data_IF_032318672098
#
_entry.id   IF_032318672098
#
_cell.length_a   1.000
_cell.length_b   1.000
_cell.length_c   1.000
_cell.angle_alpha   90.00
_cell.angle_beta   90.00
_cell.angle_gamma   90.00
#
_symmetry.space_group_name_H-M   'P 1'
#
loop_
_entity.id
_entity.type
_entity.pdbx_description
1 polymer ?
#
# COMPACT_ATOMS: atom_id res chain seq x y z
N UNK A 1 38.10 -5.63 13.55
CA UNK A 1 37.40 -6.61 13.81
C UNK A 1 36.09 -6.66 13.30
N UNK A 2 35.68 -6.67 12.32
CA UNK A 2 34.26 -6.52 11.83
C UNK A 2 33.25 -8.11 11.44
N UNK A 3 32.39 -8.02 12.72
CA UNK A 3 31.31 -10.13 12.44
C UNK A 3 30.83 -9.52 11.59
N UNK A 4 30.58 -9.96 10.37
CA UNK A 4 28.61 -10.01 10.22
C UNK A 4 28.15 -11.16 11.44
N UNK A 5 27.73 -11.20 12.08
CA UNK A 5 26.85 -11.69 13.24
C UNK A 5 25.65 -12.37 12.49
N UNK A 6 26.03 -14.07 12.00
CA UNK A 6 24.44 -14.64 11.06
C UNK A 6 23.51 -15.15 12.09
N UNK A 7 23.70 -14.01 13.36
CA UNK A 7 22.45 -14.52 14.40
C UNK A 7 21.96 -13.24 14.47
N UNK A 8 22.36 -11.90 14.14
CA UNK A 8 22.04 -10.45 14.66
C UNK A 8 21.41 -10.25 12.89
N UNK A 9 19.69 -9.79 13.06
CA UNK A 9 18.92 -9.38 11.84
C UNK A 9 18.03 -8.52 12.71
N UNK A 10 18.04 -7.18 11.42
CA UNK A 10 16.90 -6.18 11.88
C UNK A 10 16.26 -6.12 10.41
N UNK A 11 14.53 -5.67 10.84
CA UNK A 11 13.55 -5.51 10.03
C UNK A 11 13.29 -4.16 9.99
N UNK A 12 13.32 -3.52 8.74
CA UNK A 12 12.21 -2.51 9.23
C UNK A 12 10.52 -2.62 9.17
N UNK A 13 10.01 -1.74 10.41
CA UNK A 13 8.25 -1.76 10.60
C UNK A 13 7.66 0.26 10.55
N UNK A 14 6.71 -0.11 9.82
CA UNK A 14 6.01 1.18 9.45
C UNK A 14 5.01 1.31 10.28
N UNK A 15 4.72 2.38 10.67
CA UNK A 15 3.26 2.58 11.60
C UNK A 15 2.55 4.00 10.67
N UNK A 16 1.73 3.96 9.98
CA UNK A 16 1.01 4.99 9.36
C UNK A 16 -0.08 5.22 10.39
N UNK A 17 0.08 6.56 11.40
CA UNK A 17 -1.12 6.87 12.19
C UNK A 17 -1.94 8.24 10.98
N UNK A 18 -3.02 8.11 10.39
CA UNK A 18 -3.73 8.45 9.45
C UNK A 18 -4.98 9.84 10.02
N UNK A 19 -4.62 11.03 9.61
CA UNK A 19 -5.59 12.25 10.49
C UNK A 19 -6.14 12.48 10.07
N UNK A 20 -6.43 12.79 8.62
CA UNK A 20 -7.13 12.91 7.75
C UNK A 20 -7.39 12.34 6.25
N UNK A 21 -7.56 12.38 5.31
CA UNK A 21 -7.99 12.32 3.73
C UNK A 21 -6.42 12.53 2.96
N UNK A 22 -5.51 13.60 3.33
CA UNK A 22 -4.41 13.88 2.96
C UNK A 22 -3.38 14.05 4.01
N UNK A 23 -3.84 13.91 4.74
CA UNK A 23 -2.62 13.79 5.71
C UNK A 23 -2.58 12.78 7.14
N UNK A 24 -1.14 12.03 7.25
CA UNK A 24 -0.77 10.99 8.19
C UNK A 24 0.69 11.04 8.43
N UNK A 25 0.78 10.32 9.90
CA UNK A 25 2.25 10.69 10.72
C UNK A 25 2.89 9.15 10.40
N UNK A 26 4.37 9.18 9.73
CA UNK A 26 4.63 8.05 9.51
C UNK A 26 5.55 7.72 10.81
N UNK A 27 5.98 6.30 11.73
CA UNK A 27 6.99 6.24 12.76
C UNK A 27 7.58 4.97 12.06
N UNK A 28 8.79 5.38 11.83
CA UNK A 28 10.03 3.89 10.93
C UNK A 28 10.39 3.23 12.44
N UNK A 29 9.98 2.35 12.91
CA UNK A 29 10.60 1.51 13.30
C UNK A 29 11.38 0.15 13.21
N UNK A 30 12.59 -0.28 13.81
CA UNK A 30 13.41 -1.34 13.82
C UNK A 30 13.34 -2.36 14.62
N UNK A 31 12.88 -3.48 13.91
CA UNK A 31 13.21 -4.58 14.91
C UNK A 31 13.90 -5.48 15.27
N UNK A 32 15.14 -5.01 16.03
CA UNK A 32 16.39 -6.07 15.84
C UNK A 32 16.08 -7.59 16.60
N UNK A 33 16.63 -8.46 16.01
CA UNK A 33 16.46 -9.85 16.60
C UNK A 33 17.38 -10.45 16.80
N UNK A 34 17.95 -11.27 17.83
CA UNK A 34 18.98 -11.88 18.50
C UNK A 34 18.77 -13.02 18.68
N UNK A 35 18.85 -13.92 17.81
CA UNK A 35 18.98 -15.47 17.51
C UNK A 35 19.83 -16.25 18.25
N UNK A 36 21.00 -15.72 18.85
CA UNK A 36 21.69 -16.66 19.87
C UNK A 36 21.20 -16.38 21.20
N UNK A 37 21.81 -17.71 22.14
CA UNK A 37 21.64 -17.56 23.14
C UNK A 37 22.84 -16.91 24.13
N UNK A 38 22.89 -15.80 23.96
CA UNK A 38 24.17 -14.97 24.21
C UNK A 38 23.06 -13.40 23.96
N UNK A 39 24.07 -12.60 25.85
CA UNK A 39 23.61 -11.10 25.50
C UNK A 39 24.58 -10.33 24.91
N UNK A 40 24.12 -9.62 24.08
CA UNK A 40 24.59 -8.42 23.15
C UNK A 40 24.66 -7.15 24.37
N UNK A 41 25.94 -6.57 24.52
CA UNK A 41 25.89 -4.62 25.12
C UNK A 41 26.38 -4.25 23.86
N UNK A 42 25.51 -2.83 23.30
CA UNK A 42 25.77 -2.47 21.99
C UNK A 42 25.38 -0.88 22.33
N UNK A 43 26.99 -0.62 22.53
CA UNK A 43 27.03 0.67 22.84
C UNK A 43 26.97 2.36 21.43
N UNK A 44 27.76 1.33 20.35
CA UNK A 44 27.40 2.13 18.85
C UNK A 44 27.10 0.74 17.74
N UNK A 45 26.57 1.42 17.17
CA UNK A 45 25.72 0.34 16.26
C UNK A 45 25.21 1.33 15.23
N UNK A 46 25.35 0.52 13.66
CA UNK A 46 24.77 1.19 12.56
C UNK A 46 23.96 0.09 11.65
N UNK A 47 22.80 0.11 11.52
CA UNK A 47 21.61 -0.63 10.57
C UNK A 47 22.12 -0.33 9.22
N UNK A 48 22.42 -1.39 8.65
CA UNK A 48 22.64 -0.89 7.30
C UNK A 48 21.49 -1.90 6.07
N UNK A 49 21.37 -1.55 5.14
CA UNK A 49 20.45 -1.66 3.99
C UNK A 49 20.84 -1.33 2.98
N UNK A 50 20.48 -2.02 1.74
CA UNK A 50 20.45 -1.96 0.47
C UNK A 50 21.52 -2.79 -0.24
N UNK A 51 22.58 -2.60 -1.17
CA UNK A 51 22.95 -3.94 -2.31
C UNK A 51 24.49 -3.66 -1.19
N UNK A 52 24.66 -4.57 -0.50
CA UNK A 52 25.62 -4.31 0.39
C UNK A 52 27.15 -6.01 -0.74
N UNK A 53 27.73 -5.95 -1.05
CA UNK A 53 28.24 -7.19 -1.32
C UNK A 53 28.96 -7.53 -0.65
N UNK A 54 28.22 -8.76 -0.32
CA UNK A 54 29.18 -9.85 0.75
C UNK A 54 30.46 -10.38 -0.14
N UNK A 55 31.78 -10.40 0.60
CA UNK A 55 33.02 -10.90 -0.17
C UNK A 55 32.47 -12.52 0.29
N UNK A 56 32.53 -12.76 -0.82
CA UNK A 56 32.00 -14.34 -1.35
C UNK A 56 32.66 -15.47 -0.60
N UNK A 57 32.48 -15.68 0.35
CA UNK A 57 33.07 -17.27 1.04
C UNK A 57 31.46 -18.16 1.85
N UNK A 58 31.12 -18.67 1.18
CA UNK A 58 30.21 -20.34 0.55
C UNK A 58 30.04 -20.45 2.42
N UNK A 59 28.42 -20.10 2.78
CA UNK A 59 28.36 -21.07 3.82
C UNK A 59 26.90 -21.16 4.03
N UNK A 60 26.57 -22.34 4.49
CA UNK A 60 25.21 -22.98 4.06
C UNK A 60 24.20 -22.76 5.80
N UNK A 61 22.79 -22.68 5.13
CA UNK A 61 22.05 -22.11 6.12
C UNK A 61 21.72 -23.04 7.04
N UNK A 62 21.11 -22.97 8.05
CA UNK A 62 21.35 -23.83 9.15
C UNK A 62 19.14 -23.68 9.25
N UNK A 63 18.82 -24.60 9.23
CA UNK A 63 16.90 -24.90 9.29
C UNK A 63 16.50 -23.72 10.70
N UNK A 64 15.64 -23.29 10.21
CA UNK A 64 14.54 -22.61 11.34
C UNK A 64 13.90 -23.59 12.10
N UNK A 65 13.98 -22.77 13.34
CA UNK A 65 13.63 -23.54 15.06
C UNK A 65 12.83 -22.36 15.73
N UNK A 66 11.52 -22.62 16.32
CA UNK A 66 10.31 -22.25 16.48
C UNK A 66 11.01 -20.63 17.18
N UNK A 67 9.76 -19.58 17.40
CA UNK A 67 10.10 -18.55 17.90
C UNK A 67 8.77 -18.49 18.68
N UNK A 68 9.50 -17.89 20.37
CA UNK A 68 9.18 -17.34 21.18
C UNK A 68 9.25 -16.11 22.52
N UNK A 69 9.03 -15.07 22.28
CA UNK A 69 9.52 -13.93 23.47
C UNK A 69 9.43 -12.30 22.74
N UNK A 70 8.08 -12.05 22.29
CA UNK A 70 8.33 -10.22 22.21
C UNK A 70 8.63 -9.34 23.31
N UNK A 71 9.55 -8.26 23.49
CA UNK A 71 9.59 -7.93 24.60
C UNK A 71 9.49 -6.33 24.23
N UNK A 72 7.96 -5.65 24.38
CA UNK A 72 7.53 -4.30 24.16
C UNK A 72 8.21 -3.76 25.72
N UNK A 73 9.01 -2.23 25.16
CA UNK A 73 9.45 -1.37 26.09
C UNK A 73 8.20 0.18 25.35
N UNK A 74 7.26 0.21 26.54
CA UNK A 74 6.39 1.37 26.34
C UNK A 74 7.16 2.84 26.51
N UNK A 75 6.98 3.33 25.14
CA UNK A 75 8.11 4.39 25.46
C UNK A 75 7.35 5.46 26.54
N UNK A 76 7.71 6.22 27.17
CA UNK A 76 7.57 7.02 27.84
C UNK A 76 7.53 8.25 27.17
N UNK A 77 6.70 9.23 27.06
CA UNK A 77 6.61 10.65 26.24
C UNK A 77 7.57 11.60 27.16
N UNK A 78 9.08 11.29 26.39
CA UNK A 78 9.32 12.07 26.93
C UNK A 78 10.40 12.82 26.08
N UNK A 79 9.79 14.23 25.63
CA UNK A 79 11.31 14.85 24.57
C UNK A 79 12.68 14.06 24.78
N UNK A 80 12.59 13.80 23.47
CA UNK A 80 14.12 13.38 23.25
C UNK A 80 13.96 13.02 21.89
N UNK A 81 14.14 13.89 20.88
CA UNK A 81 14.79 13.68 19.50
C UNK A 81 15.86 12.96 19.63
N UNK A 82 15.49 11.76 19.24
CA UNK A 82 16.61 10.77 18.48
C UNK A 82 17.30 11.74 17.46
N UNK A 83 18.53 12.25 17.51
CA UNK A 83 19.09 12.72 16.44
C UNK A 83 19.85 11.53 15.69
N UNK A 84 19.14 11.19 15.03
CA UNK A 84 19.51 9.82 14.04
C UNK A 84 20.02 10.71 12.91
N UNK A 85 21.62 10.75 12.62
CA UNK A 85 21.61 11.59 11.21
C UNK A 85 21.85 10.18 10.31
N UNK A 86 21.35 10.37 9.36
CA UNK A 86 20.73 9.87 8.27
C UNK A 86 21.95 10.24 7.09
N UNK A 87 22.81 10.31 7.08
CA UNK A 87 23.79 10.76 5.99
C UNK A 87 23.91 9.12 5.30
N UNK A 88 22.95 9.36 4.47
CA UNK A 88 22.95 8.51 2.92
C UNK A 88 24.39 8.83 2.40
N UNK A 89 25.34 7.96 2.09
CA UNK A 89 26.78 7.73 2.12
C UNK A 89 26.30 7.54 0.76
N UNK A 90 26.24 8.82 -0.81
CA UNK A 90 25.91 8.53 -2.05
C UNK A 90 27.16 8.08 -2.55
N UNK A 91 28.46 7.49 -1.79
CA UNK A 91 29.50 7.56 -2.51
C UNK A 91 29.48 6.00 -2.52
N UNK A 92 28.72 5.23 -1.76
CA UNK A 92 29.12 3.65 -1.60
C UNK A 92 27.24 2.57 -2.38
N UNK A 93 27.61 2.87 -3.56
CA UNK A 93 27.02 1.39 -4.15
C UNK A 93 25.69 0.92 -3.97
N UNK A 94 24.64 2.50 -3.66
CA UNK A 94 22.88 1.71 -3.35
C UNK A 94 23.25 0.88 -2.17
N UNK A 95 23.94 1.29 -0.98
CA UNK A 95 23.49 0.73 0.39
C UNK A 95 23.34 2.01 1.14
N UNK A 96 22.62 2.26 2.56
CA UNK A 96 22.42 3.09 3.00
C UNK A 96 22.53 2.45 4.53
N UNK A 97 22.97 3.97 5.56
CA UNK A 97 23.18 3.12 6.71
C UNK A 97 22.40 4.09 8.13
N UNK A 98 21.71 3.78 9.03
CA UNK A 98 21.30 4.74 10.04
C UNK A 98 21.90 4.14 11.16
N UNK A 99 22.70 5.29 12.27
CA UNK A 99 23.56 4.66 13.53
C UNK A 99 22.42 5.23 14.68
N UNK A 100 22.12 4.33 15.16
CA UNK A 100 21.88 4.25 16.55
C UNK A 100 22.58 4.73 17.87
N UNK A 101 22.21 5.79 17.92
CA UNK A 101 23.21 6.77 19.06
C UNK A 101 22.88 6.19 20.80
N UNK A 102 22.04 5.30 20.70
CA UNK A 102 21.71 5.03 22.30
C UNK A 102 22.37 3.53 22.53
N UNK A 103 23.41 3.51 23.65
CA UNK A 103 23.57 1.83 24.39
C UNK A 103 22.19 1.39 24.79
N UNK A 104 22.18 -0.13 24.44
CA UNK A 104 21.50 -0.91 24.77
C UNK A 104 21.93 -2.00 25.01
N UNK A 105 20.73 -3.27 25.42
CA UNK A 105 21.24 -4.55 25.59
C UNK A 105 20.15 -5.54 24.69
N UNK A 106 20.87 -6.25 24.45
CA UNK A 106 20.06 -7.42 23.09
C UNK A 106 20.06 -8.57 24.04
N UNK A 107 18.89 -9.20 24.44
CA UNK A 107 19.00 -10.60 25.77
C UNK A 107 18.41 -11.22 24.39
N UNK A 108 19.36 -13.19 24.95
CA UNK A 108 19.12 -13.77 24.17
C UNK A 108 17.61 -14.14 23.47
N UNK A 109 17.44 -14.82 22.39
CA UNK A 109 16.49 -15.04 21.66
C UNK A 109 15.22 -14.11 22.00
N UNK A 110 15.51 -12.78 21.78
CA UNK A 110 14.75 -11.47 21.86
C UNK A 110 14.69 -10.44 20.59
N UNK A 111 13.26 -9.96 20.78
CA UNK A 111 13.44 -8.83 19.53
C UNK A 111 13.39 -7.45 20.66
N UNK A 112 14.56 -6.31 19.78
CA UNK A 112 14.27 -5.46 20.42
C UNK A 112 14.37 -4.22 19.49
N UNK A 113 12.87 -2.93 19.57
CA UNK A 113 12.34 -2.31 18.76
C UNK A 113 12.77 -0.81 19.26
N UNK A 114 13.24 -0.18 18.40
CA UNK A 114 13.42 1.12 18.69
C UNK A 114 12.79 1.96 17.47
N UNK A 115 12.66 3.81 17.48
CA UNK A 115 13.18 4.19 16.38
C UNK A 115 13.77 4.43 15.44
N UNK A 116 14.18 4.16 14.82
CA UNK A 116 15.57 4.45 13.48
C UNK A 116 15.29 5.32 12.46
N UNK A 117 14.22 5.96 12.29
CA UNK A 117 14.25 7.11 11.48
C UNK A 117 13.08 8.15 11.43
N UNK A 118 13.26 9.27 11.31
CA UNK A 118 12.01 10.43 11.63
C UNK A 118 12.23 10.71 9.92
N UNK A 119 10.89 11.12 9.14
CA UNK A 119 10.49 11.30 7.89
C UNK A 119 9.35 11.30 7.38
N UNK A 120 8.93 12.35 6.99
CA UNK A 120 7.54 13.02 6.45
C UNK A 120 7.22 12.22 5.44
N UNK A 121 5.83 12.21 5.17
CA UNK A 121 5.35 11.37 3.86
C UNK A 121 4.20 12.42 3.16
N UNK A 122 4.12 12.57 2.32
CA UNK A 122 3.09 12.75 1.24
C UNK A 122 2.19 11.42 1.36
N UNK A 123 1.07 11.77 1.21
CA UNK A 123 -0.16 10.70 1.43
C UNK A 123 -1.35 10.91 0.96
N UNK A 124 -1.91 10.04 0.00
CA UNK A 124 -3.02 10.17 -0.30
C UNK A 124 -3.66 8.31 -0.82
N UNK A 125 -5.07 8.48 0.53
CA UNK A 125 -5.61 7.24 0.32
C UNK A 125 -7.30 7.49 -1.16
N UNK A 126 -6.83 6.03 -1.98
CA UNK A 126 -8.11 5.36 -2.66
C UNK A 126 -8.63 4.28 -2.26
N UNK A 127 -10.00 4.02 -2.70
CA UNK A 127 -10.30 2.94 -3.00
C UNK A 127 -10.29 2.09 -4.50
N UNK A 128 -9.63 1.31 -4.53
CA UNK A 128 -9.95 0.91 -5.87
C UNK A 128 -10.02 -0.79 -6.12
N UNK A 129 -10.51 -1.10 -7.51
CA UNK A 129 -11.09 -2.54 -7.83
C UNK A 129 -10.99 -2.18 -9.38
N UNK A 130 -11.01 -3.72 -9.43
CA UNK A 130 -10.55 -3.96 -10.99
C UNK A 130 -11.66 -5.50 -11.52
N UNK A 131 -12.37 -5.38 -12.32
CA UNK A 131 -13.23 -6.80 -12.80
C UNK A 131 -12.49 -6.55 -14.51
N UNK A 132 -13.14 -7.66 -14.77
CA UNK A 132 -13.72 -8.09 -16.15
C UNK A 132 -15.31 -8.17 -16.43
N UNK A 133 -15.57 -7.53 -17.23
CA UNK A 133 -17.23 -7.68 -17.94
C UNK A 133 -17.60 -8.76 -18.35
N UNK A 134 -18.46 -8.99 -17.71
CA UNK A 134 -19.12 -10.58 -18.03
C UNK A 134 -20.65 -10.33 -18.03
N UNK A 135 -21.68 -11.18 -18.71
CA UNK A 135 -23.12 -11.11 -19.39
C UNK A 135 -23.48 -11.39 -17.82
N UNK A 136 -24.49 -10.49 -17.08
CA UNK A 136 -25.80 -10.43 -16.23
C UNK A 136 -24.73 -9.97 -14.97
N UNK A 137 -25.00 -10.28 -13.63
CA UNK A 137 -24.79 -9.11 -12.81
C UNK A 137 -23.43 -9.66 -11.91
N UNK A 138 -22.97 -8.73 -11.39
CA UNK A 138 -21.51 -8.55 -10.98
C UNK A 138 -20.89 -7.42 -9.80
N UNK A 139 -20.64 -8.18 -8.33
CA UNK A 139 -20.61 -7.44 -7.25
C UNK A 139 -19.64 -7.87 -6.52
N UNK A 140 -19.31 -6.85 -5.69
CA UNK A 140 -17.61 -7.09 -5.18
C UNK A 140 -17.47 -5.77 -4.27
N UNK A 141 -16.27 -5.74 -3.48
CA UNK A 141 -15.80 -4.90 -2.60
C UNK A 141 -14.82 -3.95 -3.05
N UNK A 142 -14.61 -2.52 -2.65
CA UNK A 142 -13.21 -2.09 -3.23
C UNK A 142 -11.92 -2.48 -2.15
N UNK A 143 -10.40 -2.48 -2.65
CA UNK A 143 -9.80 -1.97 -2.16
C UNK A 143 -9.48 -0.98 -1.68
N UNK A 144 -8.40 -0.94 -0.34
CA UNK A 144 -8.07 0.15 0.58
C UNK A 144 -6.46 -0.06 -0.50
N UNK A 145 -6.32 1.40 -1.14
CA UNK A 145 -4.94 1.44 -1.61
C UNK A 145 -4.61 2.75 -1.19
N UNK A 146 -3.17 2.67 -0.20
CA UNK A 146 -2.38 3.91 0.06
C UNK A 146 -1.27 4.39 -0.83
N UNK A 147 -1.15 5.40 -1.00
CA UNK A 147 -0.10 6.00 -1.58
C UNK A 147 0.35 6.99 -0.75
N UNK A 148 2.08 6.36 -0.86
CA UNK A 148 2.61 7.27 0.28
C UNK A 148 4.00 7.46 -0.70
N UNK A 149 4.93 8.75 -0.22
CA UNK A 149 5.81 9.40 -0.46
C UNK A 149 6.95 9.92 0.11
N UNK A 150 7.76 9.49 0.20
CA UNK A 150 8.46 9.70 1.49
C UNK A 150 9.28 10.44 1.38
N UNK A 151 10.31 12.09 2.35
CA UNK A 151 10.80 12.84 2.36
C UNK A 151 12.67 11.90 2.05
N UNK A 152 12.69 11.12 2.64
CA UNK A 152 13.73 10.29 2.25
C UNK A 152 13.93 8.71 2.03
N UNK A 153 14.54 8.29 1.55
CA UNK A 153 15.20 6.36 1.56
C UNK A 153 13.95 5.77 2.47
N UNK A 154 13.02 5.06 2.46
CA UNK A 154 12.51 4.24 2.96
C UNK A 154 13.05 2.35 2.88
N UNK A 155 13.96 1.85 3.66
CA UNK A 155 14.09 0.66 3.36
C UNK A 155 12.52 -0.50 3.43
N UNK A 156 12.73 -1.49 2.61
CA UNK A 156 11.65 -2.72 2.34
C UNK A 156 11.53 -3.10 3.55
N UNK A 157 9.71 -3.17 4.19
CA UNK A 157 9.59 -3.31 5.26
C UNK A 157 8.16 -3.84 5.31
N UNK A 158 7.57 -3.73 6.64
CA UNK A 158 6.04 -4.30 6.93
C UNK A 158 5.44 -2.68 7.22
N UNK A 159 4.51 -2.38 6.05
CA UNK A 159 3.74 -0.96 6.81
C UNK A 159 2.33 -1.51 7.48
N UNK A 160 1.84 -0.82 8.38
CA UNK A 160 0.47 -1.02 9.24
C UNK A 160 0.17 0.87 8.77
N UNK A 161 -1.31 0.70 8.89
CA UNK A 161 -2.17 1.81 9.16
C UNK A 161 -2.83 2.12 9.91
N UNK A 162 -3.56 3.16 10.33
CA UNK A 162 -4.00 3.13 11.20
C UNK A 162 -5.15 4.40 11.47
N UNK A 163 -6.30 4.63 11.81
CA UNK A 163 -6.70 5.53 12.37
C UNK A 163 -6.60 6.56 13.16
N UNK A 164 -5.97 7.60 13.07
CA UNK A 164 -5.51 8.48 14.23
C UNK A 164 -6.49 8.46 15.32
N UNK A 165 -7.66 9.00 14.86
CA UNK A 165 -8.20 9.16 16.02
C UNK A 165 -9.65 8.07 16.51
N UNK A 166 -9.05 6.98 16.40
CA UNK A 166 -9.98 5.58 17.36
C UNK A 166 -8.74 4.34 17.28
N UNK A 167 -7.82 4.76 16.78
CA UNK A 167 -6.51 3.58 16.70
C UNK A 167 -6.66 2.34 16.27
N UNK A 168 -8.15 2.08 15.61
CA UNK A 168 -8.53 1.02 14.57
C UNK A 168 -7.06 0.82 13.55
N UNK A 169 -6.60 -0.39 13.21
CA UNK A 169 -6.04 -0.92 11.78
C UNK A 169 -7.11 -1.20 11.18
N UNK A 170 -6.69 -0.20 9.67
CA UNK A 170 -6.88 -0.44 8.68
C UNK A 170 -6.50 -1.50 7.65
N UNK A 171 -5.65 -1.71 7.81
CA UNK A 171 -4.64 -3.18 7.18
C UNK A 171 -3.40 -3.22 6.88
N UNK A 172 -2.71 -3.98 6.99
CA UNK A 172 -1.32 -4.02 6.71
C UNK A 172 -0.65 -4.70 5.15
N UNK A 173 0.37 -4.07 4.81
CA UNK A 173 0.94 -4.21 3.62
C UNK A 173 2.59 -4.44 3.86
N UNK A 174 3.00 -4.79 2.18
CA UNK A 174 4.70 -4.88 2.44
C UNK A 174 4.83 -3.02 1.76
N UNK A 175 5.73 -2.72 2.19
CA UNK A 175 6.97 -1.77 1.98
C UNK A 175 7.91 -2.30 1.01
N UNK A 176 8.03 -2.01 0.11
CA UNK A 176 9.53 -2.23 -1.10
C UNK A 176 10.30 -1.42 -0.53
N UNK A 177 11.70 -1.25 -1.37
CA UNK A 177 13.14 -0.17 -1.16
C UNK A 177 11.92 1.04 -2.03
N UNK A 178 11.92 1.95 -1.51
CA UNK A 178 11.14 3.41 -1.49
C UNK A 178 12.33 4.50 -1.71
N UNK A 179 12.69 4.91 -3.00
CA UNK A 179 13.46 5.93 -3.17
C UNK A 179 13.36 7.54 -2.33
N UNK A 180 13.59 8.45 -1.89
CA UNK A 180 13.58 9.62 -1.50
C UNK A 180 12.34 10.17 -3.15
N UNK A 181 11.09 11.07 -2.50
CA UNK A 181 10.11 11.44 -3.57
C UNK A 181 9.82 10.77 -4.16
N UNK A 182 10.08 9.33 -4.74
CA UNK A 182 8.95 7.99 -5.45
C UNK A 182 7.59 7.84 -4.62
N UNK A 183 7.16 7.57 -5.28
CA UNK A 183 5.26 6.95 -4.89
C UNK A 183 5.50 5.67 -4.59
N UNK A 184 4.91 5.40 -3.96
CA UNK A 184 4.43 3.61 -3.55
C UNK A 184 3.38 3.43 -3.32
N UNK A 185 2.02 2.54 -4.23
CA UNK A 185 1.14 2.64 -4.07
C UNK A 185 1.23 1.28 -3.05
N UNK A 186 -0.07 0.96 -2.23
CA UNK A 186 0.25 -0.22 -1.00
C UNK A 186 -1.42 -0.35 -0.89
N UNK A 187 -1.36 -1.69 -1.66
CA UNK A 187 -3.01 -2.16 -1.32
C UNK A 187 -2.95 -3.18 0.21
N UNK A 188 -3.91 -2.73 1.02
CA UNK A 188 -4.19 -3.44 2.16
C UNK A 188 -5.65 -4.14 2.53
N UNK A 189 -6.26 -4.41 1.54
CA UNK A 189 -7.23 -5.40 1.34
C UNK A 189 -8.43 -4.49 1.52
N UNK A 190 -9.92 -5.52 1.34
CA UNK A 190 -10.49 -4.82 1.11
C UNK A 190 -11.60 -4.22 1.90
N UNK A 191 -12.39 -2.87 1.78
CA UNK A 191 -12.94 -2.36 2.59
C UNK A 191 -14.65 -2.73 2.42
N UNK A 192 -15.07 -3.09 3.29
CA UNK A 192 -16.51 -3.86 4.22
C UNK A 192 -17.59 -3.07 3.39
N UNK A 193 -17.56 -1.68 3.82
CA UNK A 193 -18.35 -0.43 3.93
C UNK A 193 -18.74 -0.39 2.31
N UNK A 194 -17.81 -0.10 1.32
CA UNK A 194 -17.74 0.48 0.17
C UNK A 194 -17.97 -0.94 -1.21
N UNK A 195 -18.85 -1.39 -1.92
CA UNK A 195 -19.21 -2.01 -3.01
C UNK A 195 -19.90 -1.56 -4.04
N UNK A 196 -19.25 -2.63 -4.52
CA UNK A 196 -20.06 -1.88 -5.71
C UNK A 196 -20.87 -2.97 -6.86
N UNK A 197 -21.88 -2.71 -7.62
CA UNK A 197 -22.87 -3.84 -8.19
C UNK A 197 -23.07 -3.20 -9.81
N UNK A 198 -22.95 -4.25 -10.30
CA UNK A 198 -22.77 -4.04 -11.98
C UNK A 198 -23.50 -4.75 -12.43
N UNK A 199 -24.77 -4.19 -13.10
CA UNK A 199 -25.31 -5.33 -14.07
C UNK A 199 -25.11 -4.97 -15.92
N UNK A 200 -24.64 -5.86 -16.63
CA UNK A 200 -24.65 -5.98 -17.55
C UNK A 200 -25.46 -6.91 -18.49
N UNK A 201 -25.77 -6.03 -19.89
CA UNK A 201 -26.89 -6.86 -20.86
C UNK A 201 -26.28 -6.89 -22.01
N UNK A 202 -25.15 -7.72 -22.66
CA UNK A 202 -24.84 -7.68 -23.82
C UNK A 202 -25.81 -8.19 -25.23
N UNK A 203 -26.28 -7.39 -25.91
CA UNK A 203 -27.02 -7.39 -27.12
C UNK A 203 -26.12 -7.42 -28.30
N UNK A 204 -26.16 -8.78 -29.16
CA UNK A 204 -25.66 -9.18 -30.47
C UNK A 204 -26.32 -7.80 -31.60
N UNK A 205 -25.72 -7.09 -32.09
CA UNK A 205 -25.89 -6.11 -33.26
C UNK A 205 -25.61 -6.73 -34.44
N UNK A 206 -26.74 -7.40 -35.23
CA UNK A 206 -25.92 -7.83 -36.52
C UNK A 206 -26.06 -6.60 -37.46
N UNK A 207 -24.85 -5.86 -37.58
CA UNK A 207 -24.84 -4.70 -38.64
C UNK A 207 -23.88 -5.49 -40.35
N UNK A 208 -24.93 -6.61 -40.84
CA UNK A 208 -24.15 -6.80 -42.17
C UNK A 208 -23.12 -5.89 -42.80
N UNK A 209 -21.82 -6.11 -43.09
CA UNK A 209 -21.31 -7.34 -42.62
C UNK A 209 -20.68 -7.51 -41.83
N UNK A 210 -20.73 -7.15 -40.39
CA UNK A 210 -19.60 -7.55 -39.40
C UNK A 210 -21.15 -7.81 -38.02
N UNK A 211 -20.44 -8.97 -37.42
CA UNK A 211 -21.42 -8.81 -36.31
C UNK A 211 -20.80 -7.93 -35.20
N UNK A 212 -21.44 -7.16 -34.74
CA UNK A 212 -21.01 -6.00 -33.53
C UNK A 212 -21.78 -6.60 -32.14
N UNK A 213 -21.19 -6.07 -31.00
CA UNK A 213 -21.70 -6.62 -29.59
C UNK A 213 -22.16 -5.03 -29.16
N UNK A 214 -23.00 -4.43 -28.97
CA UNK A 214 -23.47 -3.30 -27.95
C UNK A 214 -23.72 -3.77 -26.70
N UNK A 215 -23.15 -3.76 -25.39
CA UNK A 215 -23.04 -3.57 -24.27
C UNK A 215 -23.76 -2.59 -23.64
N UNK A 216 -24.99 -2.66 -22.86
CA UNK A 216 -25.34 -1.72 -21.85
C UNK A 216 -25.18 -1.99 -20.33
N UNK A 217 -24.38 -1.09 -19.57
CA UNK A 217 -24.20 -1.77 -18.44
C UNK A 217 -24.61 -0.60 -17.66
N UNK A 218 -25.18 -1.60 -16.19
CA UNK A 218 -26.14 -0.17 -15.33
C UNK A 218 -24.67 -0.46 -13.98
N UNK A 219 -24.26 0.68 -13.24
CA UNK A 219 -23.36 0.41 -12.51
C UNK A 219 -23.79 1.15 -10.73
N UNK A 220 -23.92 0.28 -9.60
CA UNK A 220 -24.24 0.85 -8.30
C UNK A 220 -22.93 0.56 -7.54
N UNK A 221 -22.65 2.26 -7.13
CA UNK A 221 -21.43 1.78 -5.89
C UNK A 221 -21.62 2.89 -4.84
N UNK A 222 -21.95 1.53 -3.72
CA UNK A 222 -22.57 2.35 -2.24
C UNK A 222 -21.46 2.37 -1.26
N UNK A 223 -21.26 3.84 -0.33
CA UNK A 223 -20.75 3.73 0.28
C UNK A 223 -21.63 3.72 2.14
N UNK A 224 -21.45 2.70 2.56
CA UNK A 224 -21.91 2.64 3.84
C UNK A 224 -21.06 3.12 5.56
N UNK A 225 -20.45 4.23 5.08
CA UNK A 225 -19.70 4.67 5.90
C UNK A 225 -20.36 5.83 6.43
N UNK A 226 -20.58 5.86 7.83
CA UNK A 226 -21.39 7.30 8.38
C UNK A 226 -20.75 8.42 8.02
N UNK A 227 -19.72 8.66 8.31
CA UNK A 227 -19.07 10.04 8.37
C UNK A 227 -18.16 10.45 6.91
N UNK A 228 -17.47 9.63 6.38
CA UNK A 228 -16.36 9.47 5.50
C UNK A 228 -16.83 9.60 3.81
N UNK A 229 -16.10 10.42 2.91
CA UNK A 229 -16.06 10.92 2.04
C UNK A 229 -15.43 9.57 1.52
N UNK A 230 -15.90 9.56 0.45
CA UNK A 230 -14.68 7.62 -0.40
C UNK A 230 -14.33 8.58 -1.56
N UNK A 231 -13.43 8.24 -2.03
CA UNK A 231 -12.75 8.16 -3.73
C UNK A 231 -12.43 7.02 -3.58
N UNK A 232 -13.26 6.50 -5.21
CA UNK A 232 -13.26 5.00 -5.76
C UNK A 232 -12.47 5.39 -7.21
N UNK A 233 -12.04 4.14 -7.50
CA UNK A 233 -11.49 4.14 -8.69
C UNK A 233 -11.97 2.31 -8.49
N UNK A 234 -12.89 2.11 -10.34
CA UNK A 234 -13.59 1.17 -10.63
C UNK A 234 -12.68 0.97 -11.75
N UNK A 235 -12.13 -0.05 -11.97
CA UNK A 235 -11.43 -0.05 -13.70
C UNK A 235 -12.10 -1.36 -14.10
N UNK A 236 -12.27 -1.69 -15.26
CA UNK A 236 -13.76 -2.73 -15.94
C UNK A 236 -13.15 -2.64 -17.23
N UNK A 237 -12.12 -4.06 -17.16
CA UNK A 237 -11.86 -4.64 -18.24
C UNK A 237 -13.26 -4.79 -19.20
N UNK A 238 -13.33 -4.67 -20.33
CA UNK A 238 -14.73 -5.28 -21.49
C UNK A 238 -14.31 -6.18 -22.16
N UNK A 239 -13.38 -6.37 -22.55
CA UNK A 239 -12.79 -7.65 -23.39
C UNK A 239 -12.97 -7.31 -24.52
N UNK A 240 -13.82 -6.12 -25.20
CA UNK A 240 -14.12 -5.69 -26.26
C UNK A 240 -12.96 -5.06 -26.66
N UNK A 241 -12.68 -5.02 -28.04
CA UNK A 241 -11.63 -4.14 -28.77
C UNK A 241 -12.74 -3.32 -29.55
N UNK A 242 -11.87 -2.15 -29.94
CA UNK A 242 -12.75 -1.08 -30.94
C UNK A 242 -13.87 -0.52 -30.43
N UNK A 243 -14.02 -0.74 -29.42
CA UNK A 243 -15.29 0.27 -28.96
C UNK A 243 -15.39 2.11 -28.69
N UNK A 244 -16.56 1.97 -28.82
CA UNK A 244 -16.65 3.92 -28.63
C UNK A 244 -17.62 3.59 -27.05
N UNK A 245 -17.36 4.09 -26.20
CA UNK A 245 -18.32 4.52 -25.18
C UNK A 245 -18.84 5.39 -25.31
N UNK A 246 -20.15 5.17 -25.23
CA UNK A 246 -21.46 6.05 -24.65
C UNK A 246 -21.85 6.83 -23.28
N UNK A 247 -21.87 7.78 -22.82
CA UNK A 247 -22.26 7.92 -21.39
C UNK A 247 -23.42 7.88 -21.86
N UNK A 248 -24.48 7.26 -21.27
CA UNK A 248 -26.10 7.27 -20.82
C UNK A 248 -26.96 8.25 -19.98
N UNK A 249 -26.51 8.03 -18.71
CA UNK A 249 -26.62 8.41 -16.93
C UNK A 249 -26.13 8.41 -16.67
N UNK A 250 -25.67 9.31 -15.40
CA UNK A 250 -25.11 9.62 -13.95
C UNK A 250 -25.71 10.49 -13.16
N UNK A 251 -25.80 10.15 -11.87
CA UNK A 251 -26.67 10.44 -10.49
C UNK A 251 -25.61 11.47 -10.40
N UNK A 252 -24.82 12.07 -10.44
CA UNK A 252 -23.94 12.87 -10.18
C UNK A 252 -22.66 13.33 -11.26
N UNK A 253 -22.80 14.70 -11.07
CA UNK A 253 -20.89 15.36 -11.70
C UNK A 253 -20.08 15.28 -10.70
N UNK A 254 -20.06 14.41 -9.63
CA UNK A 254 -19.08 13.35 -9.16
C UNK A 254 -18.62 12.48 -10.42
N UNK A 255 -19.09 11.81 -10.72
CA UNK A 255 -18.59 10.45 -11.79
C UNK A 255 -18.35 11.25 -13.04
N UNK A 256 -16.68 10.60 -12.86
CA UNK A 256 -16.09 10.96 -14.57
C UNK A 256 -16.10 9.11 -14.72
N UNK A 257 -16.03 9.08 -15.84
CA UNK A 257 -16.16 7.89 -16.77
C UNK A 257 -15.31 8.28 -18.27
N UNK A 258 -14.26 7.32 -18.20
CA UNK A 258 -13.27 7.45 -19.63
C UNK A 258 -12.55 6.28 -19.59
N UNK A 259 -12.54 6.54 -20.91
CA UNK A 259 -11.56 4.78 -21.46
C UNK A 259 -10.02 5.07 -21.70
N UNK A 260 -9.40 3.97 -21.88
CA UNK A 260 -8.15 4.13 -21.30
C UNK A 260 -7.39 4.56 -22.95
N UNK A 261 -6.57 5.68 -23.04
CA UNK A 261 -6.31 6.05 -24.68
C UNK A 261 -5.41 5.17 -24.95
N UNK A 262 -4.59 3.91 -24.45
CA UNK A 262 -3.90 2.57 -24.77
C UNK A 262 -4.42 2.07 -25.59
N UNK A 263 -5.68 1.51 -24.37
CA UNK A 263 -6.45 0.14 -24.09
C UNK A 263 -8.22 0.48 -24.17
N UNK A 264 -8.88 0.84 -25.11
CA UNK A 264 -9.93 1.09 -25.02
C UNK A 264 -10.74 -0.12 -24.72
N UNK A 265 -10.42 -1.16 -24.72
CA UNK A 265 -11.13 -2.21 -23.58
C UNK A 265 -11.07 -1.66 -22.43
N UNK A 266 -10.12 -0.80 -21.52
CA UNK A 266 -10.42 -0.78 -20.57
C UNK A 266 -11.04 0.37 -20.36
N UNK A 267 -12.12 0.45 -19.38
CA UNK A 267 -12.76 1.79 -18.69
C UNK A 267 -12.02 2.10 -17.54
N UNK A 268 -11.89 3.56 -17.00
CA UNK A 268 -12.11 4.03 -15.85
C UNK A 268 -13.21 5.01 -15.11
N UNK A 269 -13.45 4.22 -13.80
CA UNK A 269 -14.81 5.03 -13.51
C UNK A 269 -13.61 5.74 -12.42
N UNK A 270 -13.89 6.75 -12.14
CA UNK A 270 -13.72 7.88 -10.30
C UNK A 270 -14.74 7.96 -10.20
N UNK A 271 -15.07 7.97 -8.69
CA UNK A 271 -16.26 8.74 -8.39
C UNK A 271 -16.12 9.21 -6.92
N UNK A 272 -16.21 9.98 -6.22
CA UNK A 272 -16.29 10.42 -4.44
C UNK A 272 -18.11 10.48 -4.18
N UNK A 273 -17.74 9.89 -3.49
CA UNK A 273 -19.20 9.20 -2.61
C UNK A 273 -19.24 9.82 -1.56
N UNK A 274 -20.42 10.29 -1.53
CA UNK A 274 -20.10 10.89 0.39
C UNK A 274 -20.84 9.45 1.41
N UNK A 275 -20.88 9.77 2.47
CA UNK A 275 -21.38 9.02 3.65
C UNK A 275 -22.81 8.43 3.59
N UNK A 276 -23.08 7.36 3.47
CA UNK A 276 -24.28 6.98 3.58
C UNK A 276 -24.98 6.59 2.19
N UNK A 277 -24.14 7.29 0.79
CA UNK A 277 -24.91 7.19 0.12
C UNK A 277 -24.70 6.15 -1.32
N UNK A 278 -25.57 6.06 -2.78
CA UNK A 278 -25.55 5.25 -3.54
C UNK A 278 -25.20 6.43 -5.10
N UNK A 279 -24.19 5.94 -5.21
CA UNK A 279 -24.11 6.81 -6.80
C UNK A 279 -24.24 5.36 -8.33
N UNK A 280 -24.99 6.09 -8.82
CA UNK A 280 -25.73 5.29 -10.26
C UNK A 280 -25.53 5.90 -11.18
N UNK A 281 -24.86 4.98 -12.51
CA UNK A 281 -24.64 5.57 -13.55
C UNK A 281 -24.60 4.48 -14.57
N UNK A 282 -25.09 4.38 -15.95
CA UNK A 282 -25.24 4.08 -16.67
C UNK A 282 -24.18 4.57 -18.49
N UNK A 283 -23.86 3.04 -19.12
CA UNK A 283 -22.52 3.77 -20.35
C UNK A 283 -23.48 2.47 -20.93
N UNK A 284 -22.93 2.76 -22.38
CA UNK A 284 -22.89 1.55 -23.04
C UNK A 284 -21.41 1.55 -24.35
N UNK A 285 -20.93 0.35 -24.82
CA UNK A 285 -20.55 -0.13 -25.15
C UNK A 285 -20.64 -0.03 -26.34
N UNK A 286 -20.38 0.35 -27.88
CA UNK A 286 -20.69 0.11 -29.13
C UNK A 286 -19.51 -0.04 -29.64
N UNK A 287 -19.31 -1.10 -30.34
CA UNK A 287 -18.14 -1.51 -31.72
C UNK A 287 -18.19 -0.57 -32.62
N UNK A 288 -17.35 -0.10 -32.78
CA UNK A 288 -16.60 0.72 -33.95
C UNK A 288 -16.52 -0.33 -34.68
N UNK A 289 -17.07 0.13 -36.05
CA UNK A 289 -16.47 -0.75 -37.64
C UNK A 289 -15.07 -0.07 -38.21
#
# INVERSE_FOLDING_TARGET
MTYITRGLLWTPRYEVSIIDDQSATLRALADINNEHNRIYEITNSQLITGSVPLLSGSVRAPASMDKERVEYMEAAMSDTHSSISSTADSTNFGSYSYNITREFYLLPKSIKTFPFLSVMISFNYTLETAIYLSNGVSSGLFQRTFIIRPSEFLPAGTITFYLATTGITLGQGRLVDTPKQNEQKISVGNDPDVKFNIISIITATRQTPTYGQDVNVNVTISNRKDKQIVSVKLTINSGYRNTTLIIKNRSSSNITITQDPNNRSILIIQAIIQANQDEKFAFSLKQSN
#
